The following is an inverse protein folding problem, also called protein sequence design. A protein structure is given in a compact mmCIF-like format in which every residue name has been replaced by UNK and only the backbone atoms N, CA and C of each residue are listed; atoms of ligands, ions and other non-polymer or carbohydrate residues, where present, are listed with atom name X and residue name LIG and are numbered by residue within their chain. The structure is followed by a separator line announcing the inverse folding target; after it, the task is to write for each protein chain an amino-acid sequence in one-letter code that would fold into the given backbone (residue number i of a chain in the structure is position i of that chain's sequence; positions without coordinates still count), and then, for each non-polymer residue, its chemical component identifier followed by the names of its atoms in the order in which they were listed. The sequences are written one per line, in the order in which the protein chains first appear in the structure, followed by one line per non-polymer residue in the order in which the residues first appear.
data_IF_655880454274
#
_entry.id   IF_655880454274
#
_cell.length_a   1.000
_cell.length_b   1.000
_cell.length_c   1.000
_cell.angle_alpha   90.00
_cell.angle_beta   90.00
_cell.angle_gamma   90.00
#
_symmetry.space_group_name_H-M   'P 1'
#
loop_
_entity.id
_entity.type
_entity.pdbx_description
1 polymer ?
#
# COMPACT_ATOMS: atom_id res chain seq x y z
N UNK A 1 2.75 -13.72 -6.74
CA UNK A 1 3.24 -12.68 -5.63
C UNK A 1 1.79 -11.58 -5.33
N UNK A 2 0.73 -11.47 -6.16
CA UNK A 2 -0.31 -10.75 -5.41
C UNK A 2 -1.09 -12.28 -4.04
N UNK A 3 -0.86 -13.12 -4.48
CA UNK A 3 -1.60 -14.28 -3.10
C UNK A 3 -0.74 -14.05 -2.26
N UNK A 4 0.70 -14.53 -1.95
CA UNK A 4 1.50 -14.58 -1.31
C UNK A 4 1.50 -12.64 -0.29
N UNK A 5 1.40 -11.99 -1.31
CA UNK A 5 1.80 -10.54 -0.24
C UNK A 5 -0.08 -10.44 0.34
N UNK A 6 -1.07 -10.81 -0.36
CA UNK A 6 -2.31 -10.85 0.80
C UNK A 6 -2.10 -11.72 1.83
N UNK A 7 -1.65 -13.19 1.82
CA UNK A 7 -1.48 -13.04 3.06
C UNK A 7 -0.49 -13.33 3.77
N UNK A 8 -0.03 -12.17 3.62
CA UNK A 8 1.60 -11.25 4.38
C UNK A 8 2.72 -12.46 4.59
N UNK A 9 2.63 -13.75 3.61
CA UNK A 9 3.83 -14.57 3.38
C UNK A 9 4.97 -13.66 3.04
N UNK A 10 5.92 -12.94 3.77
CA UNK A 10 7.00 -12.26 3.67
C UNK A 10 8.29 -13.37 2.42
N UNK A 11 8.29 -14.54 3.37
CA UNK A 11 9.44 -15.12 2.86
C UNK A 11 8.48 -15.88 1.35
N UNK A 12 7.65 -15.79 1.05
CA UNK A 12 7.49 -16.42 -0.34
C UNK A 12 7.55 -15.26 -0.98
N UNK A 13 6.80 -14.13 -1.01
CA UNK A 13 6.57 -12.82 -1.65
C UNK A 13 8.82 -12.59 -2.23
N UNK A 14 9.39 -12.56 -1.28
CA UNK A 14 11.19 -12.71 -1.36
C UNK A 14 11.11 -13.70 -2.19
N UNK A 15 11.35 -14.90 -2.20
CA UNK A 15 11.21 -15.87 -3.49
C UNK A 15 10.68 -15.21 -4.75
N UNK A 16 9.68 -15.14 -4.34
CA UNK A 16 8.89 -14.89 -5.96
C UNK A 16 9.89 -13.89 -6.38
N UNK A 17 10.01 -12.73 -5.71
CA UNK A 17 10.47 -11.47 -6.49
C UNK A 17 12.11 -11.63 -6.74
N UNK A 18 12.79 -12.80 -6.01
CA UNK A 18 14.00 -13.26 -6.77
C UNK A 18 14.40 -13.76 -7.66
N UNK A 19 12.67 -14.97 -8.23
CA UNK A 19 12.87 -15.32 -9.38
C UNK A 19 12.16 -14.35 -10.12
N UNK A 20 12.51 -12.93 -10.40
CA UNK A 20 12.20 -12.52 -11.35
C UNK A 20 10.53 -11.67 -11.47
N UNK A 21 9.63 -12.36 -10.57
CA UNK A 21 8.55 -11.91 -10.36
C UNK A 21 8.30 -10.20 -10.51
N UNK A 22 7.31 -9.99 -11.47
CA UNK A 22 7.23 -8.59 -11.67
C UNK A 22 5.98 -7.90 -10.11
N UNK A 23 6.81 -6.85 -9.48
CA UNK A 23 6.59 -6.05 -8.43
C UNK A 23 5.06 -5.65 -8.86
N UNK A 24 4.62 -5.37 -10.02
CA UNK A 24 3.39 -4.53 -10.43
C UNK A 24 2.71 -4.93 -10.87
N UNK A 25 2.87 -6.68 -11.32
CA UNK A 25 2.13 -7.60 -12.02
C UNK A 25 0.73 -7.36 -11.12
N UNK A 26 -0.43 -7.87 -11.83
CA UNK A 26 -1.62 -7.33 -11.18
C UNK A 26 -2.34 -9.01 -10.96
N UNK A 27 -2.72 -8.71 -10.31
CA UNK A 27 -3.91 -10.28 -10.63
C UNK A 27 -5.35 -10.03 -11.07
N UNK A 28 -6.06 -10.74 -11.92
CA UNK A 28 -7.58 -10.66 -12.09
C UNK A 28 -8.35 -9.79 -12.01
N UNK A 29 -7.95 -9.01 -11.22
CA UNK A 29 -8.89 -7.60 -10.31
C UNK A 29 -8.12 -6.15 -11.04
N UNK A 30 -6.93 -6.71 -11.68
CA UNK A 30 -6.00 -5.82 -11.75
C UNK A 30 -5.75 -5.42 -10.78
N UNK A 31 -5.39 -5.55 -9.74
CA UNK A 31 -4.56 -5.02 -8.37
C UNK A 31 -3.22 -5.75 -8.29
N UNK A 32 -2.04 -4.46 -7.96
CA UNK A 32 -0.90 -4.72 -7.68
C UNK A 32 -0.69 -5.74 -6.36
N UNK A 33 0.41 -6.28 -6.31
CA UNK A 33 0.87 -6.60 -5.03
C UNK A 33 0.71 -5.52 -3.84
N UNK A 34 0.61 -4.74 -4.22
CA UNK A 34 1.28 -4.03 -3.01
C UNK A 34 -0.17 -3.45 -2.34
N UNK A 35 -0.76 -3.25 -3.64
CA UNK A 35 -2.66 -3.39 -3.28
C UNK A 35 -3.09 -4.24 -2.56
N UNK A 36 -3.10 -5.48 -2.45
CA UNK A 36 -3.73 -6.36 -2.22
C UNK A 36 -2.65 -7.05 -0.78
N UNK A 37 -1.87 -6.45 -0.42
CA UNK A 37 -0.94 -7.15 0.71
C UNK A 37 -1.84 -6.77 1.63
N UNK A 38 -1.19 -7.75 2.96
CA UNK A 38 -1.57 -7.40 4.08
C UNK A 38 -1.03 -6.14 4.83
N UNK A 39 -2.10 -5.20 4.77
CA UNK A 39 -1.52 -3.91 4.92
C UNK A 39 -1.00 -3.76 6.81
N UNK A 40 -1.14 -4.61 7.63
CA UNK A 40 -0.69 -4.81 8.87
C UNK A 40 1.01 -5.14 8.81
N UNK A 41 1.42 -5.94 7.55
CA UNK A 41 2.76 -6.47 7.48
C UNK A 41 3.66 -5.06 6.82
N UNK A 42 4.37 -4.06 7.44
CA UNK A 42 4.73 -2.95 6.85
C UNK A 42 6.12 -3.89 5.96
N UNK A 43 7.04 -5.24 6.07
CA UNK A 43 7.86 -5.56 5.89
C UNK A 43 7.58 -6.44 4.32
N UNK A 44 6.55 -6.60 4.09
CA UNK A 44 6.04 -6.82 2.83
C UNK A 44 5.90 -5.99 1.92
N UNK A 45 5.29 -5.05 2.54
CA UNK A 45 5.35 -3.12 1.81
C UNK A 45 6.69 -3.08 1.75
N UNK A 46 7.87 -3.17 2.61
CA UNK A 46 8.94 -2.69 2.24
C UNK A 46 10.03 -3.60 1.30
N UNK A 47 9.80 -4.92 1.09
CA UNK A 47 9.80 -5.78 0.40
C UNK A 47 9.65 -5.57 -1.30
N UNK A 48 8.34 -5.54 -1.22
CA UNK A 48 7.70 -4.89 -2.76
C UNK A 48 8.15 -3.68 -3.07
N UNK A 49 8.49 -2.85 -2.08
CA UNK A 49 9.00 -1.15 -2.44
C UNK A 49 10.38 -1.77 -3.10
N UNK A 50 11.25 -2.30 -2.67
CA UNK A 50 12.81 -2.65 -2.84
C UNK A 50 13.28 -3.05 -4.17
N UNK A 51 11.65 -3.57 -4.66
CA UNK A 51 11.82 -4.18 -5.90
C UNK A 51 11.57 -3.46 -6.90
N UNK A 52 10.64 -2.27 -6.45
CA UNK A 52 10.34 -1.21 -7.90
C UNK A 52 8.90 -1.17 -7.29
N UNK A 53 8.00 -1.82 -6.71
CA UNK A 53 6.35 -1.81 -7.16
C UNK A 53 6.08 -0.26 -6.45
N UNK A 54 5.17 0.05 -7.66
CA UNK A 54 4.78 1.90 -7.40
C UNK A 54 3.79 1.88 -6.87
N UNK A 55 4.55 2.61 -5.37
CA UNK A 55 3.45 3.21 -4.51
C UNK A 55 2.07 4.39 -5.04
N UNK A 56 2.05 4.66 -6.14
CA UNK A 56 1.31 5.64 -6.54
C UNK A 56 0.34 4.73 -7.28
N UNK A 57 0.54 3.77 -7.54
CA UNK A 57 -0.58 2.93 -8.84
C UNK A 57 -2.06 2.89 -7.86
N UNK A 58 -2.81 3.72 -8.77
CA UNK A 58 -4.40 3.49 -8.13
C UNK A 58 -5.46 2.12 -8.53
N UNK A 59 -5.85 1.75 -7.47
CA UNK A 59 -6.75 0.65 -7.34
C UNK A 59 -7.53 1.12 -8.83
N UNK A 60 -7.64 0.10 -9.61
CA UNK A 60 -8.47 0.11 -10.78
C UNK A 60 -10.20 0.25 -10.72
N UNK A 61 -10.74 0.10 -9.40
CA UNK A 61 -12.65 0.36 -9.16
C UNK A 61 -12.51 1.15 -8.37
N UNK A 62 -11.78 1.70 -7.57
CA UNK A 62 -12.03 2.39 -6.66
C UNK A 62 -10.92 3.93 -6.53
N UNK A 63 -10.31 3.86 -7.32
CA UNK A 63 -9.37 5.19 -7.59
C UNK A 63 -7.76 5.13 -6.10
N UNK A 64 -7.97 4.15 -5.06
CA UNK A 64 -7.78 4.49 -4.08
C UNK A 64 -6.05 3.72 -4.00
N UNK A 65 -5.14 4.86 -3.64
CA UNK A 65 -3.93 4.69 -3.65
C UNK A 65 -3.77 3.69 -2.67
N UNK A 66 -2.63 2.96 -2.17
CA UNK A 66 -2.01 2.08 -1.27
C UNK A 66 -1.86 3.23 0.33
N UNK A 67 -1.45 4.69 -0.29
CA UNK A 67 -1.98 5.14 1.30
C UNK A 67 -3.13 5.46 2.01
N UNK A 68 -4.06 5.24 1.18
CA UNK A 68 -5.45 5.29 1.84
C UNK A 68 -6.02 4.42 2.38
N UNK A 69 -5.81 3.16 1.69
CA UNK A 69 -5.90 1.83 2.78
C UNK A 69 -5.02 1.36 4.06
N UNK A 70 -3.79 2.25 3.63
CA UNK A 70 -2.94 2.15 5.29
C UNK A 70 -3.73 3.13 6.25
N UNK A 71 -4.32 4.53 5.59
CA UNK A 71 -4.68 5.41 6.68
C UNK A 71 -5.96 4.79 7.12
N UNK A 72 -6.79 4.57 6.48
CA UNK A 72 -7.99 3.94 6.48
C UNK A 72 -8.33 3.17 7.68
N UNK A 73 -6.97 1.58 7.32
CA UNK A 73 -7.30 0.72 8.69
C UNK A 73 -5.80 1.28 10.06
N UNK A 74 -5.58 2.25 9.72
CA UNK A 74 -4.83 2.80 10.68
C UNK A 74 -3.25 2.31 11.36
N UNK A 75 -3.07 1.54 9.60
CA UNK A 75 -1.40 1.17 10.21
C UNK A 75 -0.54 2.15 9.75
N UNK A 76 -0.02 2.87 10.75
CA UNK A 76 1.12 3.64 10.69
C UNK A 76 2.14 3.54 10.17
N UNK A 77 2.82 1.89 10.22
CA UNK A 77 4.37 2.03 10.02
C UNK A 77 4.22 1.60 8.95
N UNK A 78 3.17 1.23 8.26
CA UNK A 78 3.16 0.57 6.42
C UNK A 78 2.61 1.81 5.90
N UNK A 79 1.91 2.95 6.47
CA UNK A 79 1.84 4.12 6.19
C UNK A 79 3.46 5.01 5.70
N UNK A 80 4.16 4.93 7.02
CA UNK A 80 5.32 5.57 7.05
C UNK A 80 6.07 4.98 5.79
N UNK A 81 6.53 3.66 5.62
CA UNK A 81 6.96 2.99 4.85
C UNK A 81 7.07 3.65 3.01
N UNK A 82 5.33 3.61 2.69
CA UNK A 82 5.03 4.10 1.94
C UNK A 82 5.48 5.33 1.58
N UNK A 83 5.14 6.29 2.49
CA UNK A 83 5.74 7.43 2.64
C UNK A 83 7.20 7.82 1.96
N UNK A 84 8.02 6.72 2.88
CA UNK A 84 9.63 6.98 2.61
C UNK A 84 10.12 6.56 1.28
N UNK A 85 9.23 5.46 0.67
CA UNK A 85 9.31 4.92 -0.66
C UNK A 85 8.45 5.62 -1.79
N UNK A 86 8.42 7.35 -1.32
CA UNK A 86 7.77 8.50 -2.77
C UNK A 86 6.34 7.89 -2.48
N UNK A 87 4.95 7.58 -1.62
CA UNK A 87 4.36 7.29 -1.84
C UNK A 87 3.64 8.84 -1.65
N UNK A 88 2.43 9.36 -2.37
CA UNK A 88 2.28 10.28 -2.72
C UNK A 88 0.88 11.14 -1.49
N UNK A 89 0.60 11.27 -0.69
CA UNK A 89 -0.23 11.88 0.08
C UNK A 89 -1.32 13.00 -0.39
N UNK A 90 -0.33 13.48 -1.29
CA UNK A 90 -1.81 14.81 -1.54
C UNK A 90 -2.42 14.28 -2.55
N UNK A 91 -2.36 13.21 -3.10
CA UNK A 91 -3.29 12.71 -4.23
C UNK A 91 -4.37 12.14 -3.92
N UNK A 92 -5.91 12.53 -4.51
CA UNK A 92 -7.05 12.19 -4.33
C UNK A 92 -7.28 10.60 -4.73
N UNK A 93 -8.13 9.79 -3.60
CA UNK A 93 -8.75 8.56 -4.64
C UNK A 93 -9.67 8.57 -5.81
N UNK A 94 -10.99 8.08 -5.95
CA UNK A 94 -11.89 7.99 -7.23
C UNK A 94 -13.17 8.82 -6.66
N UNK A 95 -12.99 9.30 -4.91
CA UNK A 95 -13.95 9.74 -5.11
C UNK A 95 -13.81 11.22 -4.16
N UNK A 96 -12.09 11.63 -4.81
CA UNK A 96 -12.03 12.74 -4.84
C UNK A 96 -11.39 12.96 -2.78
N UNK A 97 -10.97 11.97 -2.21
CA UNK A 97 -10.86 11.86 -0.95
C UNK A 97 -9.26 11.88 -0.57
N UNK A 98 -8.52 12.60 0.01
CA UNK A 98 -7.46 12.26 0.61
C UNK A 98 -6.63 11.41 1.48
N UNK A 99 -5.65 10.77 1.59
CA UNK A 99 -5.55 9.95 2.63
C UNK A 99 -6.21 10.53 3.92
N UNK A 100 -5.23 11.42 4.41
CA UNK A 100 -5.93 12.52 5.45
C UNK A 100 -7.35 12.40 6.02
N UNK A 101 -8.77 12.43 5.10
CA UNK A 101 -9.44 12.06 4.88
C UNK A 101 -10.79 10.79 4.85
N UNK A 102 -9.43 10.34 5.24
CA UNK A 102 -10.32 8.51 5.54
C UNK A 102 -9.27 8.18 6.43
N UNK A 103 -8.54 8.95 7.31
CA UNK A 103 -7.78 8.23 8.20
C UNK A 103 -8.62 7.36 9.47
N UNK A 104 -7.90 6.33 10.09
CA UNK A 104 -8.34 6.17 11.21
C UNK A 104 -8.19 7.21 12.58
N UNK A 105 -9.15 7.17 12.96
CA UNK A 105 -9.29 8.70 14.43
C UNK A 105 -9.50 9.31 13.95
N UNK A 106 -9.40 10.03 12.25
CA UNK A 106 -9.93 11.10 12.22
C UNK A 106 -8.32 12.25 12.22
N UNK A 107 -8.67 13.70 11.99
CA UNK A 107 -7.68 14.82 12.08
C UNK A 107 -6.96 14.42 13.79
N UNK A 108 -7.39 14.11 14.55
CA UNK A 108 -6.85 13.65 15.98
C UNK A 108 -5.89 12.46 16.37
N UNK A 109 -6.29 11.29 15.54
CA UNK A 109 -6.24 10.27 15.18
C UNK A 109 -4.11 10.07 14.74
N UNK A 110 -3.34 9.26 15.54
CA UNK A 110 -2.25 8.94 15.35
C UNK A 110 -1.48 8.88 13.69
N UNK A 111 -2.71 8.35 12.61
CA UNK A 111 -2.25 8.78 11.70
C UNK A 111 -2.86 9.96 10.82
N UNK A 112 -4.17 10.68 11.23
CA UNK A 112 -4.27 11.91 11.17
C UNK A 112 -3.30 12.82 10.80
N UNK A 113 -2.76 12.91 12.41
CA UNK A 113 -1.69 13.66 12.74
C UNK A 113 -0.03 13.63 11.88
N UNK A 114 0.41 12.26 11.78
CA UNK A 114 1.18 11.93 10.56
C UNK A 114 1.04 12.57 8.90
N UNK A 115 -0.05 12.94 8.77
CA UNK A 115 -1.25 13.15 7.11
C UNK A 115 -1.02 14.30 7.48
N UNK A 116 -0.93 15.32 8.84
CA UNK A 116 -0.50 16.91 8.31
C UNK A 116 0.82 17.15 8.21
#
# INVERSE_FOLDING_TARGET
LCSAAARGDREEVQRLLEEGADPNGTNSFGRTPLQVMMMGSPRVAELLLRHGADPNRPDPLTGCLPVHDAARAGFLETLSVLHRAGARLDLPDGRGRLPLDVAEGGLTGTVGRYLQ
#
